data_IF_464868170452
#
_entry.id   IF_464868170452
#
_cell.length_a   1.000
_cell.length_b   1.000
_cell.length_c   1.000
_cell.angle_alpha   90.00
_cell.angle_beta   90.00
_cell.angle_gamma   90.00
#
_symmetry.space_group_name_H-M   'P 1'
#
loop_
_entity.id
_entity.type
_entity.pdbx_description
1 polymer ?
#
# COMPACT_ATOMS: atom_id res chain seq x y z
N UNK A 1 -12.53 -4.30 -0.74
CA UNK A 1 -14.12 -4.50 -1.16
C UNK A 1 -14.90 -3.36 -1.03
N UNK A 2 -14.48 -2.53 0.47
CA UNK A 2 -15.21 -1.68 0.63
C UNK A 2 -16.61 -1.50 1.66
N UNK A 3 -17.14 -3.14 1.32
CA UNK A 3 -18.22 -3.36 1.97
C UNK A 3 -18.39 -3.46 3.38
N UNK A 4 -18.91 -2.86 4.04
CA UNK A 4 -18.77 -2.64 5.62
C UNK A 4 -19.20 -3.70 6.36
N UNK A 5 -19.07 -5.11 6.60
CA UNK A 5 -19.17 -6.10 7.03
C UNK A 5 -19.77 -6.16 8.32
N UNK A 6 -18.94 -5.43 9.52
CA UNK A 6 -19.93 -5.35 10.80
C UNK A 6 -21.10 -4.10 10.72
N UNK A 7 -20.92 -3.42 10.09
CA UNK A 7 -21.85 -2.21 10.00
C UNK A 7 -23.30 -2.99 9.94
N UNK A 8 -23.10 -3.70 8.58
CA UNK A 8 -23.87 -4.67 8.14
C UNK A 8 -24.67 -5.83 8.92
N UNK A 9 -23.50 -6.17 9.51
CA UNK A 9 -23.36 -7.85 10.47
C UNK A 9 -24.85 -7.31 11.88
N UNK A 10 -24.54 -6.14 11.87
CA UNK A 10 -25.24 -5.43 13.58
C UNK A 10 -26.53 -5.42 13.49
N UNK A 11 -26.97 -4.79 11.70
CA UNK A 11 -28.53 -4.64 11.43
C UNK A 11 -29.08 -6.43 11.37
N UNK A 12 -28.16 -7.27 10.49
CA UNK A 12 -28.81 -8.32 10.48
C UNK A 12 -28.96 -8.75 12.08
N UNK A 13 -28.16 -8.43 12.99
CA UNK A 13 -28.09 -8.79 14.11
C UNK A 13 -29.54 -8.48 15.21
N UNK A 14 -30.57 -7.34 14.59
CA UNK A 14 -31.90 -7.09 15.17
C UNK A 14 -32.72 -7.18 14.08
N UNK A 15 -32.25 -8.08 12.93
CA UNK A 15 -33.87 -9.11 12.23
C UNK A 15 -34.16 -8.43 10.91
N UNK A 16 -32.98 -7.04 10.61
CA UNK A 16 -32.70 -7.09 9.22
C UNK A 16 -32.41 -8.15 8.17
N UNK A 17 -32.77 -7.86 7.05
CA UNK A 17 -32.09 -9.15 5.79
C UNK A 17 -31.76 -8.03 4.65
N UNK A 18 -30.16 -8.74 4.01
CA UNK A 18 -29.59 -8.11 2.98
C UNK A 18 -30.52 -7.55 1.98
N UNK A 19 -31.67 -7.76 1.50
CA UNK A 19 -32.81 -7.16 0.72
C UNK A 19 -33.55 -6.11 1.27
N UNK A 20 -32.81 -5.53 2.76
CA UNK A 20 -33.50 -4.53 3.14
C UNK A 20 -33.11 -3.10 3.26
N UNK A 21 -31.73 -3.90 2.71
CA UNK A 21 -30.55 -2.67 3.69
C UNK A 21 -29.72 -2.09 2.45
N UNK A 22 -29.82 -0.69 1.91
CA UNK A 22 -29.02 -0.23 0.85
C UNK A 22 -27.82 -0.02 1.33
N UNK A 23 -26.96 -0.73 -0.17
CA UNK A 23 -25.75 -0.30 0.02
C UNK A 23 -25.19 0.60 0.64
N UNK A 24 -23.97 0.89 1.68
CA UNK A 24 -23.53 2.14 2.01
C UNK A 24 -22.27 3.10 1.14
N UNK A 25 -22.27 2.14 0.44
CA UNK A 25 -21.03 2.55 -0.30
C UNK A 25 -21.72 3.23 -2.26
N UNK A 26 -22.24 2.78 -2.97
CA UNK A 26 -23.26 3.06 -4.29
C UNK A 26 -24.35 4.01 -3.89
N UNK A 27 -25.04 3.40 -2.35
CA UNK A 27 -26.43 4.19 -1.89
C UNK A 27 -27.67 4.04 -2.82
N UNK A 28 -27.22 3.43 -4.37
CA UNK A 28 -27.88 2.95 -5.14
C UNK A 28 -28.62 1.70 -5.26
N UNK A 29 -27.57 0.86 -4.83
CA UNK A 29 -28.11 -0.52 -4.88
C UNK A 29 -28.55 -1.02 -3.00
N UNK A 30 -28.65 -2.24 -3.30
CA UNK A 30 -29.20 -3.19 -2.18
C UNK A 30 -27.56 -3.80 -1.23
N UNK A 31 -27.96 -3.85 0.15
CA UNK A 31 -26.28 -4.77 0.34
C UNK A 31 -26.47 -6.62 0.11
N UNK A 32 -27.39 -6.68 -0.79
CA UNK A 32 -27.76 -8.17 -1.27
C UNK A 32 -27.24 -8.70 -2.29
N UNK A 33 -25.74 -8.69 -2.47
CA UNK A 33 -24.81 -8.64 -3.74
C UNK A 33 -23.47 -9.39 -3.46
N UNK A 34 -22.57 -10.02 -4.22
CA UNK A 34 -21.11 -10.05 -4.17
C UNK A 34 -20.41 -8.52 -4.60
N UNK A 35 -19.72 -8.80 -4.01
CA UNK A 35 -18.62 -7.45 -4.59
C UNK A 35 -17.43 -7.51 -5.39
N UNK A 36 -17.82 -6.74 -6.69
CA UNK A 36 -16.39 -7.15 -7.75
C UNK A 36 -15.81 -6.04 -7.74
N UNK A 37 -14.08 -6.70 -8.16
CA UNK A 37 -13.26 -5.77 -7.72
C UNK A 37 -12.50 -5.73 -8.73
N UNK A 38 -12.31 -4.22 -9.75
CA UNK A 38 -11.17 -4.50 -10.92
C UNK A 38 -9.78 -3.81 -10.20
N UNK A 39 -9.44 -4.41 -9.36
CA UNK A 39 -8.34 -4.33 -8.60
C UNK A 39 -7.35 -5.46 -7.44
N UNK A 40 -6.53 -4.94 -7.03
CA UNK A 40 -5.24 -6.50 -6.87
C UNK A 40 -5.13 -5.60 -5.03
N UNK A 41 -5.84 -6.72 -4.17
CA UNK A 41 -5.45 -5.82 -2.88
C UNK A 41 -4.19 -6.90 -2.44
N UNK A 42 -3.17 -6.91 -1.49
CA UNK A 42 -1.73 -7.37 -1.14
C UNK A 42 -1.89 -7.02 0.15
N UNK A 43 -1.68 -8.16 1.05
CA UNK A 43 -1.56 -7.95 2.32
C UNK A 43 -0.80 -8.23 3.12
N UNK A 44 0.31 -7.66 3.91
CA UNK A 44 1.81 -8.14 4.34
C UNK A 44 1.80 -7.90 6.16
N UNK A 45 1.92 -9.43 6.58
CA UNK A 45 1.63 -9.13 8.33
C UNK A 45 3.34 -8.35 8.42
N UNK A 46 2.91 -7.15 9.95
CA UNK A 46 4.37 -6.62 10.03
C UNK A 46 4.54 -7.27 11.13
N UNK A 47 5.86 -7.71 11.24
CA UNK A 47 6.42 -8.90 12.53
C UNK A 47 7.10 -7.97 13.58
N UNK A 48 7.34 -8.70 14.89
CA UNK A 48 8.10 -7.24 16.22
C UNK A 48 9.77 -7.69 15.87
N UNK A 49 10.27 -8.39 15.73
CA UNK A 49 11.26 -9.03 15.51
C UNK A 49 12.65 -8.12 15.58
N UNK A 50 12.19 -6.66 15.41
CA UNK A 50 13.07 -5.58 15.35
C UNK A 50 13.19 -5.21 16.87
N UNK A 51 12.14 -5.90 17.72
CA UNK A 51 11.92 -6.05 19.22
C UNK A 51 12.64 -7.05 19.93
N UNK A 52 12.70 -8.04 19.26
CA UNK A 52 12.68 -9.45 19.44
C UNK A 52 14.08 -9.91 19.06
N UNK A 53 15.14 -9.73 19.56
CA UNK A 53 16.40 -10.11 18.55
C UNK A 53 16.22 -11.78 19.11
N UNK A 54 16.03 -11.87 19.98
CA UNK A 54 16.27 -13.54 20.40
C UNK A 54 14.70 -14.30 20.12
N UNK A 55 13.88 -13.54 19.52
CA UNK A 55 12.61 -14.06 19.48
C UNK A 55 12.88 -15.81 18.29
N UNK A 56 12.07 -17.02 18.23
CA UNK A 56 12.16 -17.19 17.60
C UNK A 56 11.20 -17.25 16.11
N UNK A 57 11.68 -16.97 14.71
CA UNK A 57 11.50 -16.25 13.80
C UNK A 57 10.51 -16.97 13.02
N UNK A 58 10.47 -18.31 12.99
CA UNK A 58 9.93 -19.52 12.09
C UNK A 58 8.64 -19.36 12.33
N UNK A 59 7.63 -19.01 11.22
CA UNK A 59 6.23 -18.85 11.35
C UNK A 59 5.68 -20.30 11.18
N UNK A 60 4.43 -20.18 11.58
CA UNK A 60 3.39 -21.64 11.55
C UNK A 60 2.28 -21.42 11.98
N UNK A 61 1.64 -22.19 12.70
CA UNK A 61 -0.14 -21.71 12.51
C UNK A 61 -0.15 -21.08 13.78
N UNK A 62 0.56 -20.75 14.76
CA UNK A 62 0.47 -19.64 15.72
C UNK A 62 1.09 -18.33 15.00
N UNK A 63 0.08 -17.23 15.74
CA UNK A 63 0.49 -15.85 15.11
C UNK A 63 1.40 -14.94 16.15
N UNK A 64 2.32 -14.62 15.11
CA UNK A 64 3.34 -13.93 15.21
C UNK A 64 3.57 -12.05 15.04
N UNK A 65 2.77 -12.57 13.82
CA UNK A 65 2.42 -10.79 13.77
C UNK A 65 1.73 -9.56 14.66
N UNK A 66 2.13 -8.36 15.09
CA UNK A 66 1.94 -7.51 15.75
C UNK A 66 1.12 -6.48 15.11
N UNK A 67 0.62 -6.42 13.77
CA UNK A 67 0.00 -5.65 12.79
C UNK A 67 -0.03 -5.84 11.32
N UNK A 68 -0.33 -5.13 9.95
CA UNK A 68 -0.66 -5.84 9.07
C UNK A 68 -0.13 -4.58 7.93
N UNK A 69 0.02 -4.42 6.80
CA UNK A 69 -0.25 -3.47 5.49
C UNK A 69 -1.12 -3.80 4.90
N UNK A 70 -2.14 -3.22 4.31
CA UNK A 70 -2.56 -3.32 2.78
C UNK A 70 -2.09 -2.65 1.58
N UNK A 71 -2.49 -2.98 0.28
CA UNK A 71 -2.13 -1.90 -0.66
C UNK A 71 -3.08 -2.02 -1.62
N UNK A 72 -3.22 -1.31 -2.16
CA UNK A 72 -4.41 -1.89 -3.68
C UNK A 72 -3.75 -1.24 -5.28
N UNK A 73 -3.53 -2.11 -6.04
CA UNK A 73 -3.50 -1.64 -7.45
C UNK A 73 -4.05 -2.45 -8.47
N UNK A 74 -3.39 -1.95 -9.66
CA UNK A 74 -4.63 -2.47 -11.09
C UNK A 74 -3.65 -3.61 -11.19
N UNK A 75 -2.71 -4.10 -10.79
CA UNK A 75 -1.62 -5.18 -10.98
C UNK A 75 -1.38 -6.04 -9.69
N UNK A 76 -1.13 -7.09 -9.56
CA UNK A 76 -0.39 -7.51 -8.27
C UNK A 76 0.57 -7.74 -8.01
N UNK A 77 1.20 -7.34 -8.77
CA UNK A 77 2.83 -6.77 -9.05
C UNK A 77 2.85 -5.17 -8.32
N UNK A 78 2.32 -4.55 -8.55
CA UNK A 78 1.98 -3.25 -8.14
C UNK A 78 1.47 -3.00 -6.58
N UNK A 79 0.22 -4.11 -6.58
CA UNK A 79 -0.28 -3.99 -5.22
C UNK A 79 0.90 -4.39 -4.24
N UNK A 80 1.61 -5.57 -4.76
CA UNK A 80 2.80 -6.13 -3.79
C UNK A 80 3.93 -5.00 -3.52
N UNK A 81 4.51 -4.81 -4.65
CA UNK A 81 5.18 -3.53 -4.31
C UNK A 81 5.03 -2.30 -3.33
N UNK A 82 3.26 -1.64 -3.59
CA UNK A 82 3.06 -0.92 -2.34
C UNK A 82 2.75 -1.11 -1.37
N UNK A 83 2.37 -2.44 -1.07
CA UNK A 83 2.51 -3.54 0.18
C UNK A 83 3.82 -3.66 1.04
N UNK A 84 4.81 -3.94 0.22
CA UNK A 84 6.13 -3.88 -0.02
C UNK A 84 7.33 -2.83 1.36
N UNK A 85 6.65 -1.40 0.58
CA UNK A 85 7.17 0.19 1.01
C UNK A 85 6.40 0.16 2.34
N UNK A 86 5.12 0.08 2.15
CA UNK A 86 4.70 0.06 2.99
C UNK A 86 4.75 -0.49 4.73
N UNK A 87 5.93 -1.57 5.00
CA UNK A 87 5.96 -2.33 5.54
C UNK A 87 6.88 -1.70 7.28
N UNK A 88 7.46 -0.49 6.91
CA UNK A 88 8.22 0.58 7.80
C UNK A 88 9.52 -0.36 8.26
N UNK A 89 9.90 -1.12 6.94
CA UNK A 89 11.24 -1.77 7.75
C UNK A 89 12.56 -1.26 6.95
N UNK A 90 12.28 -0.29 5.87
CA UNK A 90 13.28 -0.19 4.93
C UNK A 90 13.37 -0.75 3.82
N UNK A 91 12.75 -1.55 3.65
CA UNK A 91 12.53 -2.34 2.08
C UNK A 91 11.49 -1.73 1.46
N UNK A 92 12.01 -1.65 0.23
CA UNK A 92 11.13 -0.87 -1.25
C UNK A 92 10.82 -1.66 -2.05
N UNK A 93 11.33 -3.04 -2.31
CA UNK A 93 11.52 -4.08 -3.40
C UNK A 93 11.45 -5.58 -2.92
N UNK A 94 11.24 -6.47 -3.73
CA UNK A 94 11.94 -7.61 -3.57
C UNK A 94 13.07 -7.99 -3.26
N UNK A 95 13.42 -7.37 -2.40
CA UNK A 95 15.20 -8.00 -1.85
C UNK A 95 14.95 -7.13 -0.34
N UNK A 96 16.12 -7.95 -0.06
CA UNK A 96 16.93 -7.07 1.45
C UNK A 96 17.74 -5.91 1.39
N UNK A 97 17.74 -4.69 2.10
CA UNK A 97 19.19 -3.78 1.30
C UNK A 97 20.44 -4.33 1.45
N UNK A 98 20.44 -5.52 2.19
CA UNK A 98 22.04 -6.18 1.45
C UNK A 98 21.93 -7.52 1.79
N UNK A 99 20.80 -8.31 0.73
CA UNK A 99 20.49 -9.35 0.04
C UNK A 99 22.17 -9.79 -0.80
N UNK A 100 22.66 -8.88 -1.39
CA UNK A 100 24.04 -9.16 -2.58
C UNK A 100 25.29 -9.82 -1.74
N UNK A 101 24.48 -9.74 -0.07
CA UNK A 101 26.26 -10.07 0.57
C UNK A 101 25.93 -11.37 0.81
N UNK A 102 24.48 -11.74 0.72
CA UNK A 102 24.17 -13.16 1.18
C UNK A 102 24.91 -14.41 -0.11
N UNK A 103 25.33 -15.48 0.90
CA UNK A 103 25.38 -16.65 -1.04
C UNK A 103 24.16 -17.04 -1.07
N UNK A 104 23.83 -17.99 -2.14
CA UNK A 104 22.88 -18.71 -2.82
C UNK A 104 22.41 -19.85 -1.57
N UNK A 105 23.50 -20.29 -1.37
CA UNK A 105 22.98 -21.72 -0.07
C UNK A 105 22.41 -21.13 0.91
N UNK A 106 22.95 -19.75 1.42
CA UNK A 106 22.47 -19.41 2.59
C UNK A 106 20.63 -19.33 2.51
N UNK A 107 21.15 -17.81 0.84
CA UNK A 107 19.24 -17.66 1.08
C UNK A 107 18.48 -19.32 0.73
N UNK A 108 18.95 -20.08 0.09
CA UNK A 108 17.92 -21.57 0.04
C UNK A 108 17.93 -21.72 1.20
N UNK A 109 18.35 -21.71 2.51
CA UNK A 109 18.62 -22.51 3.65
C UNK A 109 17.42 -21.63 4.04
N UNK A 110 16.96 -20.32 4.04
CA UNK A 110 16.80 -19.31 4.73
C UNK A 110 14.97 -19.70 4.12
N UNK A 111 14.94 -19.87 2.99
CA UNK A 111 13.88 -19.69 1.99
C UNK A 111 12.79 -20.57 2.96
N UNK A 112 14.03 -22.03 3.26
CA UNK A 112 12.91 -23.19 3.98
C UNK A 112 12.36 -22.83 5.11
N UNK A 113 13.29 -22.36 5.91
CA UNK A 113 12.99 -21.57 7.41
C UNK A 113 11.90 -20.97 7.66
N UNK A 114 11.18 -20.77 6.58
CA UNK A 114 9.62 -19.79 6.24
C UNK A 114 9.27 -18.47 7.52
N UNK A 115 10.21 -17.84 7.77
CA UNK A 115 10.56 -17.15 8.51
C UNK A 115 9.77 -15.71 7.58
N UNK A 116 9.87 -14.18 8.35
CA UNK A 116 9.32 -13.13 8.29
C UNK A 116 10.02 -12.62 6.94
N UNK A 117 11.26 -13.34 6.75
CA UNK A 117 12.17 -12.65 5.47
C UNK A 117 12.11 -13.48 4.35
N UNK A 118 11.22 -14.53 4.45
CA UNK A 118 11.41 -15.43 3.33
C UNK A 118 10.64 -14.89 2.16
N UNK A 119 9.78 -13.93 1.98
CA UNK A 119 9.13 -13.21 0.70
C UNK A 119 10.87 -12.30 0.09
N UNK A 120 11.22 -11.89 0.85
CA UNK A 120 12.63 -11.32 0.34
C UNK A 120 13.74 -12.15 -0.39
N UNK A 121 13.74 -12.99 0.63
CA UNK A 121 15.14 -13.92 -0.01
C UNK A 121 14.73 -14.74 -1.27
N UNK A 122 12.93 -15.14 -1.44
CA UNK A 122 12.41 -15.55 -2.92
C UNK A 122 12.98 -14.31 -3.89
N UNK A 123 12.79 -13.28 -3.70
CA UNK A 123 13.06 -11.96 -4.71
C UNK A 123 14.41 -12.46 -5.04
N UNK A 124 15.67 -12.44 -3.93
CA UNK A 124 17.10 -12.82 -4.21
C UNK A 124 16.94 -14.04 -4.40
N UNK A 125 16.91 -15.12 -4.68
CA UNK A 125 16.68 -16.26 -5.12
C UNK A 125 16.46 -16.30 -6.79
N UNK A 126 15.46 -15.61 -7.24
CA UNK A 126 14.78 -15.27 -8.60
C UNK A 126 16.06 -14.71 -9.48
N UNK A 127 16.46 -13.88 -8.32
CA UNK A 127 17.49 -12.67 -9.25
C UNK A 127 18.72 -13.22 -9.54
N UNK A 128 19.31 -14.42 -8.98
CA UNK A 128 20.09 -15.19 -9.18
C UNK A 128 20.27 -16.16 -9.58
N UNK A 129 18.91 -16.35 -10.95
CA UNK A 129 18.41 -17.62 -11.50
C UNK A 129 17.96 -18.77 -10.87
N UNK A 130 17.56 -18.73 -9.61
CA UNK A 130 16.96 -20.34 -8.97
C UNK A 130 15.82 -20.49 -9.83
N UNK A 131 15.68 -21.37 -10.09
CA UNK A 131 14.05 -21.63 -11.38
C UNK A 131 12.92 -21.92 -10.26
N UNK A 132 11.70 -21.03 -10.54
CA UNK A 132 10.55 -21.50 -10.40
C UNK A 132 10.07 -22.26 -9.60
N UNK A 133 10.53 -23.42 -10.52
CA UNK A 133 10.01 -24.87 -9.94
C UNK A 133 10.87 -25.58 -8.61
N UNK A 134 11.88 -24.98 -8.52
CA UNK A 134 12.87 -24.92 -7.52
C UNK A 134 12.32 -24.48 -5.86
N UNK A 135 11.51 -23.00 -6.44
CA UNK A 135 11.07 -22.16 -5.27
C UNK A 135 9.85 -22.98 -5.11
N UNK A 136 8.91 -23.22 -5.78
CA UNK A 136 7.70 -23.58 -5.74
C UNK A 136 8.10 -25.27 -4.61
N UNK A 137 9.04 -26.15 -5.00
CA UNK A 137 9.15 -27.19 -4.68
C UNK A 137 9.68 -26.95 -2.86
N UNK A 138 10.20 -25.62 -2.60
CA UNK A 138 10.51 -25.74 -1.24
C UNK A 138 9.33 -24.49 -0.85
N UNK A 139 8.51 -24.00 -0.91
CA UNK A 139 7.41 -23.22 -0.66
C UNK A 139 6.22 -23.68 -0.69
N UNK A 140 5.98 -24.22 -1.38
CA UNK A 140 4.37 -24.53 -1.99
C UNK A 140 3.86 -23.32 -2.50
N UNK A 141 4.80 -22.12 -2.61
CA UNK A 141 3.62 -20.85 -3.22
C UNK A 141 3.31 -21.14 -4.91
N UNK A 142 1.96 -20.68 -4.91
CA UNK A 142 1.58 -21.26 -6.45
C UNK A 142 2.18 -20.56 -7.30
N UNK A 143 2.40 -21.22 -8.60
CA UNK A 143 3.84 -20.83 -9.86
C UNK A 143 2.79 -19.48 -10.45
N UNK A 144 1.55 -19.00 -10.26
CA UNK A 144 1.16 -17.99 -10.05
C UNK A 144 1.41 -16.67 -9.89
N UNK A 145 1.76 -16.75 -8.73
CA UNK A 145 2.31 -15.39 -7.86
C UNK A 145 4.21 -15.34 -8.12
N UNK A 146 4.84 -16.85 -8.24
CA UNK A 146 6.29 -17.00 -8.90
C UNK A 146 6.93 -16.01 -10.16
N UNK A 147 5.75 -16.65 -10.94
CA UNK A 147 5.77 -15.89 -12.08
C UNK A 147 5.80 -14.06 -11.88
N UNK A 148 4.55 -13.93 -10.57
CA UNK A 148 4.86 -12.53 -10.72
C UNK A 148 6.21 -11.84 -10.44
N UNK A 149 6.25 -12.75 -9.26
CA UNK A 149 8.03 -12.20 -8.64
C UNK A 149 8.87 -11.84 -9.73
N UNK A 150 9.07 -13.34 -10.67
CA UNK A 150 10.05 -13.17 -11.91
C UNK A 150 9.64 -12.24 -12.89
N UNK A 151 8.59 -11.83 -12.90
CA UNK A 151 8.30 -10.59 -13.65
C UNK A 151 9.02 -9.15 -13.19
N UNK A 152 8.19 -9.27 -12.07
CA UNK A 152 9.29 -7.48 -11.47
C UNK A 152 10.70 -7.90 -11.33
N UNK A 153 10.98 -9.17 -11.00
CA UNK A 153 13.09 -8.91 -11.18
C UNK A 153 13.17 -8.70 -13.01
N UNK A 154 12.33 -9.03 -13.52
CA UNK A 154 12.78 -9.15 -15.32
C UNK A 154 12.20 -7.33 -15.13
N UNK A 155 11.50 -6.95 -14.98
CA UNK A 155 11.66 -5.40 -14.82
C UNK A 155 12.60 -4.44 -14.35
N UNK A 156 13.31 -5.04 -13.45
CA UNK A 156 14.12 -4.29 -12.58
C UNK A 156 16.01 -4.63 -13.59
N UNK A 157 15.87 -5.77 -14.09
CA UNK A 157 17.02 -6.03 -15.00
C UNK A 157 17.16 -4.77 -16.22
N UNK A 158 15.57 -5.25 -16.61
CA UNK A 158 15.41 -3.83 -17.55
C UNK A 158 15.59 -2.34 -17.35
N UNK A 159 14.98 -2.12 -16.33
CA UNK A 159 15.42 -0.61 -16.43
C UNK A 159 17.10 -0.72 -15.80
N UNK A 160 17.74 -1.49 -15.54
CA UNK A 160 19.56 -1.52 -15.03
C UNK A 160 19.84 -1.03 -16.44
N UNK A 161 19.26 -2.05 -17.65
CA UNK A 161 20.00 -2.01 -19.03
C UNK A 161 19.32 -0.62 -19.51
N UNK A 162 18.70 -0.04 -19.40
CA UNK A 162 18.34 1.15 -20.18
C UNK A 162 18.13 2.46 -18.84
N UNK A 163 19.11 2.30 -18.94
CA UNK A 163 19.17 4.00 -17.68
C UNK A 163 18.42 5.15 -18.52
N UNK A 164 17.82 5.67 -17.95
CA UNK A 164 17.07 7.13 -18.46
C UNK A 164 16.23 7.33 -19.43
N UNK A 165 15.90 5.64 -19.62
CA UNK A 165 14.71 5.68 -20.67
C UNK A 165 13.51 5.74 -20.29
N UNK A 166 12.67 6.99 -20.69
CA UNK A 166 11.40 7.28 -20.31
C UNK A 166 10.30 6.05 -20.35
N UNK A 167 10.36 5.19 -21.42
CA UNK A 167 9.38 4.20 -21.64
C UNK A 167 9.30 2.99 -20.37
N UNK A 168 10.76 2.80 -20.37
CA UNK A 168 10.92 1.77 -19.45
C UNK A 168 10.84 2.68 -17.55
N UNK A 169 11.10 3.47 -17.68
CA UNK A 169 10.24 4.39 -16.47
C UNK A 169 8.79 4.03 -16.21
N UNK A 170 8.11 4.40 -17.84
CA UNK A 170 6.87 4.93 -17.02
C UNK A 170 6.31 2.91 -17.19
N UNK A 171 6.97 2.45 -18.08
CA UNK A 171 6.27 1.06 -17.82
C UNK A 171 6.76 0.11 -16.28
N UNK A 172 7.87 0.73 -15.53
CA UNK A 172 8.12 0.27 -14.60
C UNK A 172 7.15 0.97 -13.28
N UNK A 173 6.72 2.44 -13.50
CA UNK A 173 5.92 2.94 -13.03
C UNK A 173 4.28 2.04 -12.51
N UNK A 174 3.79 1.89 -14.04
CA UNK A 174 2.20 1.09 -14.04
C UNK A 174 2.58 -0.62 -13.01
N UNK A 175 3.29 -1.16 -12.55
CA UNK A 175 4.03 -2.02 -11.88
C UNK A 175 4.69 -1.80 -10.42
N UNK A 176 4.62 -0.45 -10.34
CA UNK A 176 4.13 -0.37 -8.61
C UNK A 176 5.90 -0.03 -8.00
N UNK A 177 6.98 0.18 -9.44
CA UNK A 177 8.29 0.66 -8.57
C UNK A 177 8.25 1.85 -8.38
N UNK A 178 8.85 1.90 -7.11
CA UNK A 178 8.85 3.19 -6.39
C UNK A 178 10.39 4.16 -6.95
N UNK A 179 9.99 5.30 -7.21
CA UNK A 179 11.20 6.41 -7.37
C UNK A 179 12.78 5.74 -7.11
N UNK A 180 12.43 5.68 -6.08
CA UNK A 180 13.66 4.67 -4.98
C UNK A 180 14.37 3.62 -6.02
N UNK A 181 13.85 2.78 -6.19
CA UNK A 181 14.43 1.68 -6.76
C UNK A 181 14.45 1.98 -8.33
N UNK A 182 13.67 2.49 -8.65
CA UNK A 182 14.00 3.18 -10.24
C UNK A 182 15.53 3.61 -10.14
N UNK A 183 15.68 4.92 -9.18
CA UNK A 183 16.55 5.52 -8.95
C UNK A 183 17.98 5.10 -8.77
N UNK A 184 17.95 4.10 -8.09
CA UNK A 184 19.07 2.97 -7.68
C UNK A 184 19.02 2.09 -9.08
N UNK A 185 18.20 1.68 -10.16
CA UNK A 185 18.90 0.81 -11.30
C UNK A 185 18.88 1.72 -12.30
N UNK A 186 18.51 2.79 -12.24
CA UNK A 186 19.41 3.69 -13.13
C UNK A 186 20.66 4.95 -12.49
N UNK A 187 20.98 4.16 -11.67
CA UNK A 187 22.12 5.35 -10.93
C UNK A 187 22.09 6.68 -11.48
N UNK A 188 20.83 7.12 -10.73
CA UNK A 188 20.14 8.06 -10.80
C UNK A 188 19.87 8.41 -8.71
N UNK A 189 19.43 9.80 -8.17
CA UNK A 189 18.89 10.09 -6.80
C UNK A 189 17.72 10.11 -7.03
N UNK A 190 16.96 10.10 -5.94
CA UNK A 190 15.20 10.12 -6.40
C UNK A 190 14.48 11.11 -6.91
N UNK A 191 14.92 12.30 -6.89
CA UNK A 191 14.52 13.79 -7.17
C UNK A 191 14.72 13.57 -8.51
N UNK A 192 15.89 13.41 -9.04
CA UNK A 192 16.29 13.43 -10.65
C UNK A 192 15.16 12.53 -11.30
N UNK A 193 15.13 11.27 -10.45
CA UNK A 193 13.47 10.21 -11.53
C UNK A 193 12.46 11.13 -10.88
N UNK A 194 12.39 11.66 -10.11
CA UNK A 194 10.86 12.08 -10.18
C UNK A 194 10.62 13.78 -10.87
N UNK A 195 11.82 14.18 -11.46
CA UNK A 195 12.16 15.74 -12.23
C UNK A 195 11.89 14.86 -13.50
N UNK A 196 11.93 13.77 -13.54
CA UNK A 196 12.04 12.77 -14.89
C UNK A 196 10.64 12.67 -15.47
N UNK A 197 9.85 11.82 -14.31
CA UNK A 197 9.01 11.86 -13.89
C UNK A 197 7.74 12.70 -14.41
N UNK A 198 7.85 13.48 -13.68
CA UNK A 198 6.61 14.53 -13.76
C UNK A 198 7.25 15.53 -15.29
N UNK A 199 8.27 15.68 -15.35
CA UNK A 199 8.46 16.62 -16.54
C UNK A 199 7.92 15.37 -18.27
N UNK A 200 7.63 14.35 -18.07
CA UNK A 200 7.05 13.53 -19.45
C UNK A 200 6.04 12.98 -18.70
N UNK A 201 5.05 14.03 -18.05
CA UNK A 201 3.43 13.60 -17.47
C UNK A 201 3.25 11.92 -16.75
N UNK A 202 4.10 11.52 -16.32
CA UNK A 202 4.25 9.93 -15.90
C UNK A 202 4.05 10.68 -13.87
N UNK A 203 2.43 10.95 -13.63
CA UNK A 203 2.16 10.76 -12.52
C UNK A 203 0.77 9.98 -12.21
N UNK A 204 0.92 9.55 -11.13
CA UNK A 204 -0.05 8.38 -10.59
C UNK A 204 -1.36 9.38 -11.15
N UNK A 205 -2.61 8.68 -11.20
CA UNK A 205 -4.42 8.44 -11.40
C UNK A 205 -4.53 7.93 -9.70
N UNK A 206 -5.53 8.44 -9.12
CA UNK A 206 -6.20 8.12 -8.40
C UNK A 206 -7.45 7.35 -8.78
N UNK A 207 -7.98 6.22 -8.46
CA UNK A 207 -9.04 5.31 -8.78
C UNK A 207 -10.04 4.90 -7.44
N UNK A 208 -11.17 5.45 -7.62
CA UNK A 208 -12.27 4.95 -6.08
C UNK A 208 -12.11 3.34 -6.36
N UNK A 209 -12.58 3.36 -4.81
CA UNK A 209 -13.31 2.17 -4.16
C UNK A 209 -14.50 2.43 -4.52
N UNK A 210 -15.64 1.47 -5.27
CA UNK A 210 -16.93 1.69 -5.51
C UNK A 210 -17.65 0.23 -4.99
N UNK A 211 -17.23 -0.63 -4.74
CA UNK A 211 -17.56 -1.96 -4.53
C UNK A 211 -18.20 -3.04 -5.75
N UNK A 212 -18.17 -2.40 -7.12
CA UNK A 212 -18.91 -3.10 -7.95
C UNK A 212 -18.01 -2.83 -9.49
N UNK A 213 -16.42 -2.55 -9.61
CA UNK A 213 -15.97 -2.24 -10.59
C UNK A 213 -16.63 -1.81 -11.46
N UNK A 214 -16.94 -0.18 -11.08
CA UNK A 214 -17.38 0.62 -12.01
C UNK A 214 -18.40 0.62 -12.72
N UNK A 215 -19.33 -0.82 -12.35
CA UNK A 215 -21.08 -0.95 -13.21
C UNK A 215 -21.95 0.42 -12.03
N UNK A 216 -21.79 1.07 -11.08
CA UNK A 216 -22.30 1.87 -10.59
C UNK A 216 -21.22 3.51 -10.48
N UNK A 217 -22.56 4.56 -10.31
CA UNK A 217 -21.54 5.73 -9.62
C UNK A 217 -21.48 5.41 -8.38
N UNK A 218 -20.66 5.55 -7.68
CA UNK A 218 -20.08 5.49 -5.99
C UNK A 218 -19.92 6.85 -5.52
N UNK A 219 -19.83 7.61 -5.05
CA UNK A 219 -19.75 9.31 -3.76
C UNK A 219 -18.57 8.35 -3.02
N UNK A 220 -18.30 7.66 -2.75
CA UNK A 220 -17.67 7.31 -1.27
C UNK A 220 -16.30 7.17 -1.70
N UNK A 221 -15.70 8.52 -1.37
CA UNK A 221 -14.35 9.70 -1.04
C UNK A 221 -13.06 8.21 -0.32
N UNK A 222 -13.30 7.21 -1.25
CA UNK A 222 -11.83 6.21 -0.99
C UNK A 222 -11.56 6.25 -1.96
N UNK A 223 -10.07 6.31 -1.36
CA UNK A 223 -9.05 6.21 -3.47
C UNK A 223 -7.97 5.43 -2.87
N UNK A 224 -7.40 4.95 -4.44
CA UNK A 224 -5.76 4.65 -4.40
C UNK A 224 -5.19 4.95 -5.89
N UNK A 225 -3.75 4.86 -5.61
CA UNK A 225 -3.06 5.52 -6.66
C UNK A 225 -2.26 4.42 -7.53
N UNK A 226 -3.03 4.94 -9.10
CA UNK A 226 -2.20 4.01 -9.74
C UNK A 226 -1.90 4.69 -10.99
N UNK A 227 -0.39 4.23 -11.96
CA UNK A 227 -0.25 4.44 -13.23
C UNK A 227 -1.23 4.31 -14.68
N UNK A 228 -2.50 4.68 -14.46
CA UNK A 228 -3.35 4.40 -15.61
C UNK A 228 -3.46 6.22 -16.01
N UNK A 229 -4.79 6.04 -16.72
CA UNK A 229 -5.17 7.51 -17.41
C UNK A 229 -6.16 8.52 -16.90
N UNK A 230 -7.43 7.39 -16.22
CA UNK A 230 -8.25 8.84 -15.62
C UNK A 230 -8.05 8.83 -14.09
N UNK A 231 -7.87 10.05 -13.74
CA UNK A 231 -8.03 10.06 -12.22
C UNK A 231 -9.33 11.03 -12.11
N UNK A 232 -9.98 9.92 -10.99
CA UNK A 232 -11.33 9.70 -10.50
C UNK A 232 -11.61 10.54 -8.58
N UNK A 233 -10.61 11.29 -8.09
CA UNK A 233 -10.31 12.18 -7.61
C UNK A 233 -10.26 13.31 -7.52
N UNK A 234 -11.46 13.63 -7.07
CA UNK A 234 -12.31 15.62 -8.14
C UNK A 234 -11.28 16.58 -6.82
N UNK A 235 -10.32 17.42 -7.13
CA UNK A 235 -9.89 18.20 -6.46
C UNK A 235 -11.18 19.47 -5.93
N UNK A 236 -11.39 19.71 -4.70
CA UNK A 236 -12.47 20.93 -4.35
C UNK A 236 -11.62 22.18 -4.36
N UNK A 237 -12.49 23.21 -4.23
CA UNK A 237 -12.20 24.47 -4.03
C UNK A 237 -12.83 24.87 -2.49
N UNK A 238 -12.49 23.83 -1.57
CA UNK A 238 -12.81 24.03 -0.20
C UNK A 238 -11.00 24.38 0.66
N UNK A 239 -10.81 24.96 1.43
CA UNK A 239 -9.52 24.53 2.30
C UNK A 239 -9.38 23.50 3.03
N UNK A 240 -8.13 22.35 2.77
CA UNK A 240 -8.26 21.22 2.81
C UNK A 240 -6.58 20.97 3.98
N UNK A 241 -7.13 20.37 4.69
CA UNK A 241 -6.04 19.92 5.54
C UNK A 241 -5.79 18.68 5.61
N UNK A 242 -4.41 17.80 4.94
CA UNK A 242 -3.85 16.67 5.17
C UNK A 242 -3.31 16.40 6.31
N UNK A 243 -3.73 15.13 6.69
CA UNK A 243 -3.72 14.28 7.84
C UNK A 243 -3.02 12.99 7.38
N UNK A 244 -1.52 12.83 8.26
CA UNK A 244 -1.38 11.67 7.99
C UNK A 244 -1.49 10.62 9.18
N UNK A 245 -1.83 9.25 8.84
CA UNK A 245 -2.15 8.40 9.80
C UNK A 245 -0.68 7.85 10.23
N UNK A 246 -1.13 5.89 11.32
CA UNK A 246 0.08 5.82 11.91
C UNK A 246 0.70 4.82 11.19
N UNK A 247 0.18 4.65 9.89
CA UNK A 247 0.76 3.11 9.43
C UNK A 247 0.49 1.86 10.04
N UNK A 248 1.08 0.53 9.39
CA UNK A 248 1.04 -0.30 10.31
C UNK A 248 1.20 -0.49 11.88
N UNK A 249 0.12 -1.21 12.76
CA UNK A 249 0.57 -1.15 14.43
C UNK A 249 1.93 -2.45 14.27
N UNK A 250 2.35 -1.82 15.35
CA UNK A 250 3.74 -2.36 15.73
C UNK A 250 4.22 -2.01 17.12
N UNK A 251 4.83 -2.49 17.79
CA UNK A 251 5.05 -2.62 19.29
C UNK A 251 5.82 -0.89 19.47
N UNK A 252 5.20 -0.12 20.12
CA UNK A 252 5.29 1.45 20.07
C UNK A 252 4.27 2.13 19.34
N UNK A 253 3.96 1.02 18.72
CA UNK A 253 2.92 2.31 17.32
C UNK A 253 1.67 1.78 17.42
N UNK A 254 1.20 2.04 18.48
CA UNK A 254 -0.60 1.19 18.41
C UNK A 254 -1.47 2.00 18.12
N UNK A 255 -3.10 1.50 18.65
CA UNK A 255 -4.56 2.06 18.13
C UNK A 255 -4.22 3.96 18.75
N UNK A 256 -3.53 4.28 19.48
CA UNK A 256 -3.51 5.41 20.03
C UNK A 256 -3.15 6.46 19.41
N UNK A 257 -2.59 5.72 18.05
CA UNK A 257 -2.20 7.26 17.03
C UNK A 257 -3.24 7.29 15.92
N UNK A 258 -3.83 6.08 15.86
CA UNK A 258 -4.66 6.21 15.04
C UNK A 258 -6.03 6.37 16.15
N UNK A 259 -6.69 6.65 17.02
CA UNK A 259 -7.76 7.77 17.74
C UNK A 259 -7.03 9.02 17.76
N UNK A 260 -5.53 9.64 17.81
CA UNK A 260 -5.52 10.73 17.53
C UNK A 260 -5.81 11.27 16.18
N UNK A 261 -5.62 10.37 15.25
CA UNK A 261 -5.86 10.73 14.27
C UNK A 261 -7.41 11.28 13.40
N UNK A 262 -7.94 10.00 14.30
CA UNK A 262 -9.76 10.48 13.81
C UNK A 262 -9.93 11.26 14.25
N UNK A 263 -9.54 11.80 15.58
CA UNK A 263 -9.80 12.82 16.20
C UNK A 263 -9.78 14.44 15.58
N UNK A 264 -8.27 14.37 14.75
CA UNK A 264 -7.43 15.66 14.48
C UNK A 264 -9.06 15.25 13.10
N UNK A 265 -8.91 14.50 12.36
CA UNK A 265 -9.55 14.71 11.42
C UNK A 265 -11.41 15.19 11.30
N UNK A 266 -11.75 14.81 12.44
CA UNK A 266 -13.28 15.26 13.26
C UNK A 266 -13.20 16.96 13.97
N UNK A 267 -12.20 17.35 14.26
CA UNK A 267 -11.51 18.76 14.59
C UNK A 267 -11.44 19.56 13.04
N UNK A 268 -10.85 19.10 12.44
CA UNK A 268 -10.82 20.13 10.79
C UNK A 268 -11.89 20.10 10.52
N UNK A 269 -12.99 18.81 10.63
CA UNK A 269 -14.38 19.12 9.52
C UNK A 269 -15.20 19.95 10.48
N UNK A 270 -15.12 19.96 11.41
CA UNK A 270 -15.53 20.83 12.60
C UNK A 270 -15.28 22.43 12.16
N UNK A 271 -14.36 23.11 12.32
CA UNK A 271 -13.64 23.72 12.10
C UNK A 271 -13.71 24.50 10.48
N UNK A 272 -14.47 23.53 9.64
CA UNK A 272 -15.32 24.13 8.47
C UNK A 272 -14.01 23.65 7.09
N UNK A 273 -13.00 22.96 7.15
CA UNK A 273 -11.81 22.56 6.19
C UNK A 273 -12.39 21.24 5.68
N UNK A 274 -11.77 20.90 4.59
CA UNK A 274 -12.12 19.50 3.77
C UNK A 274 -10.92 18.88 4.96
N UNK A 275 -11.35 17.24 4.76
CA UNK A 275 -9.81 16.80 5.80
C UNK A 275 -9.85 15.33 5.13
N UNK A 276 -8.57 15.37 4.17
CA UNK A 276 -8.01 14.24 3.63
C UNK A 276 -7.27 13.67 4.38
N UNK A 277 -7.46 12.27 4.85
CA UNK A 277 -6.62 11.26 5.48
C UNK A 277 -5.64 10.42 4.25
N UNK A 278 -4.41 10.38 4.43
CA UNK A 278 -3.59 8.98 4.06
C UNK A 278 -3.33 7.98 4.91
N UNK A 279 -3.33 6.89 4.50
CA UNK A 279 -2.88 5.80 5.92
C UNK A 279 -3.24 4.18 5.06
N UNK A 280 -2.57 3.31 5.61
CA UNK A 280 -3.12 2.04 4.70
C UNK A 280 -2.71 0.79 5.61
N UNK A 281 -3.40 0.70 7.37
CA UNK A 281 -3.33 -0.04 7.92
C UNK A 281 -5.01 -0.42 7.63
N UNK A 282 -4.83 -1.59 7.65
CA UNK A 282 -6.52 -1.83 7.51
C UNK A 282 -7.47 -2.36 8.62
N UNK A 283 -6.60 -1.95 9.88
CA UNK A 283 -7.45 -2.77 10.86
C UNK A 283 -8.12 -1.16 11.66
N UNK A 284 -7.81 -0.45 10.55
CA UNK A 284 -7.82 0.93 11.51
C UNK A 284 -8.88 2.11 11.40
N UNK A 285 -9.88 2.21 12.23
CA UNK A 285 -11.02 3.39 12.15
C UNK A 285 -10.38 4.75 11.16
N UNK A 286 -9.21 4.87 11.46
CA UNK A 286 -9.01 6.39 10.38
C UNK A 286 -8.80 5.56 8.61
N UNK A 287 -8.71 4.40 8.54
CA UNK A 287 -9.11 4.00 7.37
C UNK A 287 -10.85 3.38 6.83
N UNK A 288 -11.83 4.12 7.51
CA UNK A 288 -12.98 3.87 7.33
C UNK A 288 -13.55 5.35 6.86
N UNK A 289 -13.78 4.80 5.18
CA UNK A 289 -14.30 5.71 4.59
C UNK A 289 -15.23 7.17 4.92
N UNK A 290 -15.93 6.61 5.89
CA UNK A 290 -16.38 7.59 6.59
C UNK A 290 -16.20 8.81 7.84
N UNK A 291 -15.07 8.13 7.93
CA UNK A 291 -14.04 9.26 8.89
C UNK A 291 -13.90 10.33 8.50
N UNK A 292 -13.46 10.54 6.72
CA UNK A 292 -12.67 11.65 6.48
C UNK A 292 -13.74 12.15 5.09
N UNK A 293 -13.51 13.48 4.65
CA UNK A 293 -13.59 13.58 3.61
C UNK A 293 -13.38 13.26 2.25
N UNK A 294 -11.76 12.59 2.64
CA UNK A 294 -11.35 11.89 1.68
C UNK A 294 -10.32 11.30 2.27
N UNK A 295 -10.68 9.59 1.88
CA UNK A 295 -9.02 8.85 2.01
C UNK A 295 -8.35 8.37 1.37
N UNK A 296 -7.21 8.61 0.97
CA UNK A 296 -6.18 7.73 0.23
C UNK A 296 -5.62 6.97 0.81
N UNK A 297 -5.80 5.09 0.42
CA UNK A 297 -5.19 4.55 1.08
C UNK A 297 -4.03 3.98 0.20
N UNK A 298 -2.75 5.03 0.77
CA UNK A 298 -1.37 4.68 0.36
C UNK A 298 -0.52 4.39 0.87
N UNK A 299 0.79 4.13 0.91
CA UNK A 299 2.04 3.68 1.81
C UNK A 299 2.32 4.89 2.74
N UNK A 300 2.75 5.43 3.34
CA UNK A 300 3.37 6.58 3.54
C UNK A 300 4.66 6.52 3.84
N UNK A 301 4.97 6.97 2.07
CA UNK A 301 6.14 7.31 1.88
C UNK A 301 6.34 8.54 1.19
N UNK A 302 7.35 9.22 1.02
CA UNK A 302 7.69 10.66 0.59
C UNK A 302 7.28 10.90 -0.72
N UNK A 303 7.28 10.02 -1.60
CA UNK A 303 6.89 9.81 -2.91
C UNK A 303 5.82 9.75 -3.16
N UNK A 304 5.01 8.96 -2.19
CA UNK A 304 3.44 8.58 -2.45
C UNK A 304 2.30 9.49 -1.63
N UNK A 305 3.14 10.47 -0.63
CA UNK A 305 2.49 11.36 0.33
C UNK A 305 3.04 12.54 -0.83
N UNK A 306 3.67 12.86 -1.08
CA UNK A 306 4.18 14.25 -2.03
C UNK A 306 3.06 14.37 -3.63
N UNK A 307 3.11 12.45 -4.24
CA UNK A 307 2.02 12.65 -4.94
C UNK A 307 0.86 13.57 -4.80
N UNK A 308 0.16 12.98 -3.87
CA UNK A 308 -0.96 13.71 -2.93
C UNK A 308 -0.96 14.85 -2.65
N UNK A 309 -0.15 15.61 -2.10
CA UNK A 309 0.09 17.14 -1.89
C UNK A 309 0.36 17.37 -3.26
N UNK A 310 0.98 17.22 -4.13
CA UNK A 310 0.90 17.60 -5.55
C UNK A 310 -0.67 17.72 -6.30
N UNK A 311 -1.00 16.91 -6.32
CA UNK A 311 -2.75 17.07 -6.36
C UNK A 311 -3.99 18.07 -5.76
N UNK A 312 -3.59 17.46 -4.23
CA UNK A 312 -4.74 18.26 -3.83
C UNK A 312 -4.21 19.80 -3.13
N UNK A 313 -2.99 19.99 -3.22
CA UNK A 313 -2.74 20.92 -2.85
C UNK A 313 -3.31 21.84 -1.28
N UNK A 314 -2.81 20.83 -0.26
CA UNK A 314 -3.57 21.06 0.95
C UNK A 314 -3.21 22.74 1.85
N UNK A 315 -3.55 23.47 2.40
CA UNK A 315 -3.17 24.14 3.32
C UNK A 315 -2.08 24.25 4.40
N UNK A 316 -2.34 22.87 4.50
CA UNK A 316 -1.58 22.33 5.62
C UNK A 316 -1.49 20.75 5.72
N UNK A 317 -0.05 19.97 6.65
CA UNK A 317 -0.03 18.87 6.52
C UNK A 317 -0.38 18.55 8.48
N UNK A 318 -0.37 17.70 8.47
CA UNK A 318 -0.67 17.14 10.14
C UNK A 318 0.38 15.60 10.31
N UNK A 319 1.23 15.85 11.17
CA UNK A 319 2.09 15.09 11.08
C UNK A 319 2.39 14.41 12.19
N UNK A 320 1.93 15.08 13.15
CA UNK A 320 2.46 15.20 14.62
C UNK A 320 1.39 13.66 15.22
N UNK A 321 0.67 13.48 14.56
CA UNK A 321 -0.92 12.19 15.14
C UNK A 321 -0.29 10.82 14.80
N UNK A 322 -0.05 10.65 13.85
CA UNK A 322 0.12 9.23 12.80
C UNK A 322 1.71 8.47 13.89
N UNK A 323 2.38 9.11 14.68
CA UNK A 323 3.79 8.68 15.41
C UNK A 323 4.49 9.00 14.65
N UNK A 324 5.67 7.72 14.80
CA UNK A 324 6.91 7.82 14.31
C UNK A 324 6.90 7.91 12.39
N UNK A 325 5.90 7.26 12.07
CA UNK A 325 5.80 7.29 10.42
C UNK A 325 5.68 8.28 10.09
N UNK A 326 4.46 9.28 10.40
CA UNK A 326 4.20 10.57 10.30
C UNK A 326 5.28 11.60 10.03
N UNK A 327 6.08 11.65 11.68
CA UNK A 327 6.91 12.64 12.17
C UNK A 327 8.40 12.13 11.21
N UNK A 328 8.91 11.28 11.33
CA UNK A 328 10.16 11.09 9.82
C UNK A 328 9.79 11.69 8.45
N UNK A 329 8.27 11.16 8.36
CA UNK A 329 8.07 12.32 6.88
C UNK A 329 7.98 13.70 6.92
N UNK A 330 7.85 14.36 8.14
CA UNK A 330 7.97 15.72 8.54
C UNK A 330 9.68 16.67 7.79
N UNK A 331 10.21 15.92 8.14
CA UNK A 331 11.62 17.07 7.48
C UNK A 331 11.43 16.76 5.63
N UNK A 332 10.47 16.01 5.01
CA UNK A 332 10.99 15.63 3.61
C UNK A 332 10.05 15.86 3.03
N UNK A 333 8.97 16.39 3.46
CA UNK A 333 7.74 17.37 3.01
C UNK A 333 7.78 18.69 2.86
#
# INVERSE_FOLDING_TARGET
TGYPIAKLAAKIAVGLTLDEMLNPITETSYAAFEPTLDYVISKIPRFPFDKFEKGERVLGTQMKATGEVMAIGRTYEESLLKAIRSLEYGVHHLGLPNGETFDLDYIKSRIKDQDDERLFFIGEAIRRGTTLEEIHEMTKIDYFFLNKFQHIINIEHDLKANKGDINYLKFAKNYGFSDRVIAHRFDMTETEVHDLRVANGITPVYKMVDTCAAEFESATPYYYGTYEYENESTVTEKEKILVLGSGPIRIGQGVEFDYATVHAVWAIQQAGYEAIIVNNNPETVSTDFSISDKLYFEPLTEEDVMNIIDLEQPKGVVVQFGGQTAINLADKL
#
